data_IF_434724812330
#
_entry.id   IF_434724812330
#
_cell.length_a   1.000
_cell.length_b   1.000
_cell.length_c   1.000
_cell.angle_alpha   90.00
_cell.angle_beta   90.00
_cell.angle_gamma   90.00
#
_symmetry.space_group_name_H-M   'P 1'
#
loop_
_entity.id
_entity.type
_entity.pdbx_description
1 polymer ?
#
# COMPACT_ATOMS: atom_id res chain seq x y z
N UNK A 1 4.66 24.95 1.08
CA UNK A 1 5.31 23.08 0.52
C UNK A 1 3.74 22.13 0.07
N UNK A 2 4.48 21.43 -1.22
CA UNK A 2 3.62 20.91 -1.88
C UNK A 2 2.77 19.89 -1.43
N UNK A 3 1.15 19.88 -1.32
CA UNK A 3 0.79 18.70 -0.55
C UNK A 3 1.09 17.00 -1.93
N UNK A 4 1.00 15.84 -0.56
CA UNK A 4 1.29 14.81 -1.58
C UNK A 4 0.23 14.84 -2.57
N UNK A 5 -1.15 15.05 -2.74
CA UNK A 5 -1.93 14.98 -3.67
C UNK A 5 -1.43 15.98 -4.56
N UNK A 6 -0.85 16.96 -4.80
CA UNK A 6 -0.34 17.78 -5.92
C UNK A 6 0.61 16.95 -6.47
N UNK A 7 1.90 16.63 -5.78
CA UNK A 7 2.69 15.55 -6.06
C UNK A 7 2.07 14.43 -7.11
N UNK A 8 1.42 13.94 -6.77
CA UNK A 8 0.12 12.86 -7.24
C UNK A 8 -0.05 13.38 -8.80
N UNK A 9 -1.19 14.15 -8.80
CA UNK A 9 -1.54 14.98 -9.70
C UNK A 9 -0.73 15.32 -10.35
N UNK A 10 0.31 16.22 -10.51
CA UNK A 10 1.90 16.32 -11.60
C UNK A 10 1.93 15.32 -12.17
N UNK A 11 2.81 14.63 -11.19
CA UNK A 11 3.56 13.10 -11.82
C UNK A 11 2.36 12.43 -12.95
N UNK A 12 1.15 12.26 -12.45
CA UNK A 12 0.37 11.93 -13.49
C UNK A 12 -0.08 12.05 -14.59
N UNK A 13 -0.26 13.56 -14.51
CA UNK A 13 -0.17 14.49 -15.91
C UNK A 13 0.76 14.75 -16.74
N UNK A 14 2.05 14.30 -15.97
CA UNK A 14 3.42 14.27 -16.61
C UNK A 14 3.36 13.07 -17.71
N UNK A 15 3.26 11.87 -16.48
CA UNK A 15 2.99 10.67 -17.57
C UNK A 15 2.03 10.10 -18.03
N UNK A 16 1.00 10.34 -18.15
CA UNK A 16 0.10 10.64 -19.16
C UNK A 16 0.23 10.72 -20.33
N UNK A 17 0.78 11.74 -20.62
CA UNK A 17 0.95 12.58 -21.58
C UNK A 17 2.39 11.72 -22.79
N UNK A 18 3.54 11.13 -21.83
CA UNK A 18 3.71 10.15 -22.27
C UNK A 18 3.60 9.03 -22.96
N UNK A 19 2.77 8.53 -21.78
CA UNK A 19 2.21 6.85 -22.08
C UNK A 19 0.82 6.74 -22.85
N UNK A 20 0.50 7.99 -23.34
CA UNK A 20 -0.93 7.76 -24.42
C UNK A 20 -1.65 7.33 -24.28
N UNK A 21 -2.36 5.94 -24.80
CA UNK A 21 -3.54 5.81 -24.55
C UNK A 21 -4.02 4.92 -23.09
N UNK A 22 -2.85 4.66 -22.22
CA UNK A 22 -3.12 3.88 -21.57
C UNK A 22 -3.26 4.99 -20.40
N UNK A 23 -3.92 4.66 -19.66
CA UNK A 23 -4.34 5.25 -17.70
C UNK A 23 -3.40 4.91 -16.65
N UNK A 24 -2.86 6.06 -16.30
CA UNK A 24 -1.57 5.63 -15.18
C UNK A 24 -2.26 6.56 -14.34
N UNK A 25 -2.62 5.79 -12.93
CA UNK A 25 -2.55 6.33 -11.58
C UNK A 25 -1.20 6.03 -10.75
N UNK A 26 -1.03 7.33 -9.87
CA UNK A 26 0.35 7.68 -9.15
C UNK A 26 -0.22 8.01 -7.87
N UNK A 27 0.88 6.44 -6.66
CA UNK A 27 0.00 6.43 -5.77
C UNK A 27 1.72 6.54 -4.95
N UNK A 28 1.79 7.42 -3.88
CA UNK A 28 2.89 7.26 -2.49
C UNK A 28 2.60 6.61 -1.77
N UNK A 29 3.83 5.43 -1.83
CA UNK A 29 3.25 4.46 -0.47
C UNK A 29 3.74 5.10 0.35
N UNK A 30 4.58 6.01 1.03
CA UNK A 30 5.39 6.45 2.48
C UNK A 30 3.74 6.89 3.22
N UNK A 31 3.18 6.93 2.73
CA UNK A 31 2.05 7.39 3.36
C UNK A 31 0.43 6.70 3.35
N UNK A 32 0.40 5.79 2.09
CA UNK A 32 -0.30 4.99 2.05
C UNK A 32 -1.21 3.70 3.17
N UNK A 33 -2.10 3.75 2.65
CA UNK A 33 -2.83 2.51 3.98
C UNK A 33 -2.06 1.05 3.81
N UNK A 34 -1.73 0.50 5.39
CA UNK A 34 -0.79 -0.85 5.29
C UNK A 34 -1.67 -1.83 4.26
N UNK A 35 -3.34 -2.37 4.29
CA UNK A 35 -3.56 -2.79 3.03
C UNK A 35 -3.33 -2.74 1.27
N UNK A 36 -3.06 -1.17 1.52
CA UNK A 36 -2.33 -1.07 -0.16
C UNK A 36 -1.03 -1.24 -0.47
N UNK A 37 -0.33 -0.67 0.70
CA UNK A 37 1.53 -1.21 0.59
C UNK A 37 1.62 -2.70 0.75
N UNK A 38 0.76 -3.66 1.38
CA UNK A 38 1.07 -4.77 1.38
C UNK A 38 0.53 -5.63 -0.13
N UNK A 39 -0.50 -4.70 -0.60
CA UNK A 39 -0.89 -5.48 -1.79
C UNK A 39 0.31 -5.05 -3.35
N UNK A 40 0.29 -3.91 -3.06
CA UNK A 40 1.68 -3.23 -4.18
C UNK A 40 3.05 -4.94 -4.39
N UNK A 41 3.46 -5.14 -2.87
CA UNK A 41 4.40 -6.02 -2.70
C UNK A 41 4.03 -6.91 -2.64
N UNK A 42 2.39 -7.46 -2.86
CA UNK A 42 2.03 -8.86 -3.57
C UNK A 42 1.75 -9.26 -4.66
N UNK A 43 1.41 -8.17 -5.09
CA UNK A 43 1.39 -8.32 -6.37
C UNK A 43 1.82 -7.55 -7.86
N UNK A 44 2.54 -6.37 -7.05
CA UNK A 44 3.42 -5.51 -7.88
C UNK A 44 4.91 -6.19 -8.45
N UNK A 45 5.29 -5.35 -9.43
CA UNK A 45 6.50 -5.96 -9.71
C UNK A 45 7.61 -4.64 -9.84
N UNK A 46 8.52 -4.57 -9.14
CA UNK A 46 9.43 -3.08 -9.45
C UNK A 46 10.02 -2.82 -10.21
N UNK A 47 9.59 -1.97 -10.87
CA UNK A 47 10.64 -1.58 -11.85
C UNK A 47 11.60 -0.55 -12.35
N UNK A 48 11.77 0.06 -10.67
CA UNK A 48 13.59 0.42 -10.43
C UNK A 48 13.60 0.56 -9.37
N UNK A 49 14.64 0.22 -9.23
CA UNK A 49 15.15 0.17 -7.09
C UNK A 49 16.47 0.47 -7.18
N UNK A 50 16.19 2.28 -6.32
CA UNK A 50 17.71 3.13 -6.51
C UNK A 50 18.53 2.04 -5.15
N UNK A 51 17.75 1.85 -4.15
CA UNK A 51 18.59 1.39 -2.83
C UNK A 51 17.83 0.02 -2.09
N UNK A 52 18.13 -0.83 -2.18
CA UNK A 52 17.96 -2.49 -2.22
C UNK A 52 17.26 -2.10 -0.95
N UNK A 53 18.26 -1.74 -0.01
CA UNK A 53 18.33 -1.81 1.78
C UNK A 53 16.85 -0.78 1.99
N UNK A 54 17.07 0.09 1.57
CA UNK A 54 15.29 1.00 1.88
C UNK A 54 14.18 -0.04 1.00
N UNK A 55 14.06 -0.77 0.07
CA UNK A 55 12.98 -1.59 -0.49
C UNK A 55 13.19 -2.87 0.84
N UNK A 56 13.77 -3.10 1.19
CA UNK A 56 13.78 -4.42 2.19
C UNK A 56 12.97 -3.87 3.43
N UNK A 57 14.02 -2.52 3.69
CA UNK A 57 12.88 -1.54 5.38
C UNK A 57 11.33 -1.59 4.81
N UNK A 58 10.95 -0.98 3.42
CA UNK A 58 9.61 -1.06 3.45
C UNK A 58 8.87 -2.35 3.33
N UNK A 59 8.81 -3.29 2.55
CA UNK A 59 8.79 -4.77 2.63
C UNK A 59 8.41 -5.02 4.36
N UNK A 60 9.84 -5.24 4.90
CA UNK A 60 9.64 -5.76 6.14
C UNK A 60 8.87 -4.79 6.84
N UNK A 61 8.78 -3.78 7.20
CA UNK A 61 7.84 -3.11 7.55
C UNK A 61 6.43 -3.16 7.31
N UNK A 62 5.83 -3.46 5.96
CA UNK A 62 4.35 -3.12 5.57
C UNK A 62 4.37 -4.37 5.75
N UNK A 63 4.96 -6.08 5.84
CA UNK A 63 4.42 -7.42 6.21
C UNK A 63 4.36 -7.23 7.64
N UNK A 64 5.13 -6.34 8.94
CA UNK A 64 4.83 -6.91 10.03
C UNK A 64 3.70 -6.10 10.33
N UNK A 65 3.43 -4.35 9.83
CA UNK A 65 2.30 -3.69 9.85
C UNK A 65 0.75 -4.28 9.68
N UNK A 66 0.86 -5.17 8.56
CA UNK A 66 -0.08 -5.85 7.78
C UNK A 66 -0.32 -7.07 8.83
N UNK A 67 0.65 -7.80 9.33
CA UNK A 67 0.13 -9.34 10.16
C UNK A 67 -0.20 -8.30 11.68
N UNK A 68 0.20 -7.45 12.00
CA UNK A 68 -0.38 -6.65 13.18
C UNK A 68 -2.05 -6.15 12.49
N UNK A 69 -2.22 -5.71 11.99
CA UNK A 69 -3.87 -5.12 11.67
C UNK A 69 -4.68 -6.35 11.23
N UNK A 70 -3.42 -7.30 10.54
CA UNK A 70 -5.00 -8.74 10.50
C UNK A 70 -4.93 -9.35 11.85
N UNK A 71 -4.79 -9.99 12.59
CA UNK A 71 -3.89 -9.88 13.55
C UNK A 71 -5.87 -9.25 14.33
N UNK A 72 -5.89 -8.24 14.53
CA UNK A 72 -6.75 -7.29 15.66
C UNK A 72 -7.95 -7.35 14.52
N UNK A 73 -8.38 -7.74 13.41
CA UNK A 73 -9.18 -7.55 12.34
C UNK A 73 -9.91 -8.85 12.46
N UNK A 74 -9.16 -9.74 12.81
CA UNK A 74 -9.97 -11.35 13.09
C UNK A 74 -10.25 -11.31 14.44
N UNK A 75 -9.38 -10.89 15.65
CA UNK A 75 -10.21 -10.46 16.62
C UNK A 75 -11.02 -9.85 16.86
N UNK A 76 -11.54 -8.19 15.90
CA UNK A 76 -12.64 -7.93 16.00
C UNK A 76 -13.83 -8.48 15.58
N UNK A 77 -13.92 -9.10 14.20
CA UNK A 77 -14.74 -9.93 13.59
C UNK A 77 -14.69 -11.00 14.33
N UNK A 78 -14.04 -11.54 14.85
CA UNK A 78 -14.69 -12.44 16.21
C UNK A 78 -15.73 -12.38 16.96
N UNK A 79 -15.14 -11.26 17.72
CA UNK A 79 -16.10 -10.36 18.36
C UNK A 79 -17.32 -9.76 18.03
N UNK A 80 -17.38 -9.35 16.74
CA UNK A 80 -18.77 -8.83 16.13
C UNK A 80 -19.85 -9.74 15.55
N UNK A 81 -18.93 -10.59 14.99
CA UNK A 81 -19.60 -11.78 14.38
C UNK A 81 -20.46 -12.91 15.44
N UNK A 82 -20.17 -13.21 16.61
CA UNK A 82 -20.81 -13.63 17.36
C UNK A 82 -20.85 -15.49 17.78
N UNK A 83 -19.49 -15.50 16.97
CA UNK A 83 -19.15 -16.79 17.31
C UNK A 83 -18.35 -16.88 19.01
N UNK A 84 -19.06 -16.59 19.51
CA UNK A 84 -19.10 -16.56 21.09
C UNK A 84 -19.40 -18.61 21.18
N UNK A 85 -18.17 -18.86 21.88
CA UNK A 85 -17.85 -20.15 21.95
C UNK A 85 -19.62 -20.59 22.12
N UNK A 86 -20.29 -21.52 21.88
CA UNK A 86 -21.33 -22.74 22.81
C UNK A 86 -20.28 -23.72 23.11
N UNK A 87 -20.16 -23.29 24.40
CA UNK A 87 -19.73 -24.87 25.09
C UNK A 87 -20.89 -25.72 25.63
#
# INVERSE_FOLDING_TARGET
MSSVLEWELLLEGQLALEMGPWPVDIRVLNGAPVSFRYWVIKTGEPILVRDPVVLADFVETTIRDYLEFARFRDEYLRETVGLGCQH
#
